data_IF_199852181933
#
_entry.id   IF_199852181933
#
_cell.length_a   1.000
_cell.length_b   1.000
_cell.length_c   1.000
_cell.angle_alpha   90.00
_cell.angle_beta   90.00
_cell.angle_gamma   90.00
#
_symmetry.space_group_name_H-M   'P 1'
#
loop_
_entity.id
_entity.type
_entity.pdbx_description
1 polymer ?
#
# COMPACT_ATOMS: atom_id res chain seq x y z
N UNK A 1 33.97 41.67 -2.86
CA UNK A 1 32.73 41.28 -2.86
C UNK A 1 33.01 40.05 -3.69
N UNK A 2 32.05 38.36 -3.05
CA UNK A 2 32.50 37.09 -3.83
C UNK A 2 33.05 36.08 -2.70
N UNK A 3 32.53 34.78 -2.39
CA UNK A 3 31.35 34.13 -2.63
C UNK A 3 31.45 33.28 -1.57
N UNK A 4 29.88 32.91 -1.14
CA UNK A 4 29.91 31.83 -0.04
C UNK A 4 30.63 30.47 0.19
N UNK A 5 30.19 29.69 0.88
CA UNK A 5 31.25 28.52 0.93
C UNK A 5 30.21 27.05 0.42
N UNK A 6 31.54 26.46 0.25
CA UNK A 6 31.10 25.42 -0.53
C UNK A 6 29.89 24.67 0.32
N UNK A 7 28.52 24.31 0.12
CA UNK A 7 28.19 22.88 0.09
C UNK A 7 27.92 22.11 -0.99
N UNK A 8 28.96 21.00 -0.75
CA UNK A 8 28.53 19.74 -1.54
C UNK A 8 27.50 19.03 -1.29
N UNK A 9 26.77 18.93 -2.63
CA UNK A 9 25.52 17.94 -2.32
C UNK A 9 25.92 16.32 -2.67
N UNK A 10 26.71 16.13 -1.50
CA UNK A 10 26.55 14.46 -1.04
C UNK A 10 25.04 14.45 -1.43
N UNK A 11 24.56 13.66 -2.81
CA UNK A 11 23.54 12.58 -2.76
C UNK A 11 22.99 12.02 -1.31
N UNK A 12 21.72 12.82 -1.53
CA UNK A 12 21.02 12.08 -0.19
C UNK A 12 20.80 10.64 -0.88
N UNK A 13 21.73 9.62 -0.75
CA UNK A 13 20.85 8.00 -0.94
C UNK A 13 19.99 7.75 -0.26
N UNK A 14 18.73 8.06 -0.92
CA UNK A 14 17.37 7.32 -0.67
C UNK A 14 17.43 6.35 0.42
N UNK A 15 17.14 6.91 1.54
CA UNK A 15 17.69 5.79 2.47
C UNK A 15 16.46 4.81 2.69
N UNK A 16 17.19 3.35 2.15
CA UNK A 16 16.87 2.31 1.78
C UNK A 16 15.94 1.64 2.81
N UNK A 17 14.68 1.77 2.91
CA UNK A 17 13.46 1.46 3.74
C UNK A 17 13.63 -0.11 3.25
N UNK A 18 14.28 -1.32 4.78
CA UNK A 18 14.02 -2.29 4.58
C UNK A 18 13.22 -2.83 4.15
N UNK A 19 13.54 -4.36 2.90
CA UNK A 19 12.52 -5.57 3.00
C UNK A 19 12.13 -5.48 1.85
N UNK A 20 13.24 -6.43 0.96
CA UNK A 20 13.13 -7.77 -0.17
C UNK A 20 11.67 -8.20 -0.68
N UNK A 21 10.93 -7.68 -1.46
CA UNK A 21 10.05 -8.29 -1.83
C UNK A 21 8.80 -8.42 -1.71
N UNK A 22 8.04 -7.42 -0.55
CA UNK A 22 7.00 -7.40 -0.05
C UNK A 22 6.12 -5.90 -0.66
N UNK A 23 4.87 -6.29 -0.71
CA UNK A 23 4.18 -4.98 -1.03
C UNK A 23 4.17 -4.46 0.42
N UNK A 24 3.67 -2.85 0.15
CA UNK A 24 3.30 -1.63 1.37
C UNK A 24 2.77 -1.90 2.73
N UNK A 25 2.84 -1.76 3.83
CA UNK A 25 1.59 -2.12 4.92
C UNK A 25 0.29 -1.57 4.69
N UNK A 26 0.55 -1.03 4.03
CA UNK A 26 -0.73 0.31 3.71
C UNK A 26 -1.74 -0.07 2.69
N UNK A 27 -0.96 -0.86 1.68
CA UNK A 27 -1.72 -1.75 0.79
C UNK A 27 -2.40 -3.04 1.31
N UNK A 28 -2.34 -3.48 2.29
CA UNK A 28 -2.33 -4.54 2.75
C UNK A 28 -3.87 -4.12 3.82
N UNK A 29 -4.73 -5.51 3.48
CA UNK A 29 -6.14 -5.23 4.08
C UNK A 29 -6.49 -5.81 5.66
N UNK A 30 -6.52 -4.74 7.09
CA UNK A 30 -6.15 -5.26 8.20
C UNK A 30 -6.69 -6.86 8.98
N UNK A 31 -8.05 -7.23 7.82
CA UNK A 31 -8.82 -8.50 7.99
C UNK A 31 -8.18 -9.37 7.30
N UNK A 32 -7.82 -9.37 5.94
CA UNK A 32 -7.80 -10.52 5.08
C UNK A 32 -6.30 -10.93 5.00
N UNK A 33 -5.60 -9.59 5.87
CA UNK A 33 -3.88 -9.42 5.41
C UNK A 33 -3.33 -9.56 4.09
N UNK A 34 -3.90 -9.76 3.33
CA UNK A 34 -3.75 -9.47 1.47
C UNK A 34 -3.72 -8.15 1.03
N UNK A 35 -2.85 -7.79 -0.30
CA UNK A 35 -3.29 -6.90 -0.54
C UNK A 35 -4.42 -6.44 -1.41
N UNK A 36 -5.03 -5.39 -0.84
CA UNK A 36 -6.39 -4.84 -1.37
C UNK A 36 -6.47 -4.92 -3.13
N UNK A 37 -7.81 -4.96 -3.33
CA UNK A 37 -8.79 -4.71 -4.83
C UNK A 37 -9.17 -3.59 -5.16
N UNK A 38 -10.20 -3.77 -3.95
CA UNK A 38 -11.15 -2.72 -3.88
C UNK A 38 -10.85 -2.09 -2.61
N UNK A 39 -10.38 -0.96 -2.15
CA UNK A 39 -10.23 -0.43 -0.87
C UNK A 39 -11.05 0.27 -0.27
N UNK A 40 -12.01 0.20 0.37
CA UNK A 40 -13.11 1.19 1.32
C UNK A 40 -12.99 1.87 2.84
N UNK A 41 -12.77 2.98 2.64
CA UNK A 41 -12.64 3.48 4.24
C UNK A 41 -13.98 3.09 5.19
N UNK A 42 -13.54 2.71 5.73
CA UNK A 42 -14.70 2.77 7.38
C UNK A 42 -14.83 4.59 8.14
N UNK A 43 -15.61 4.09 9.13
CA UNK A 43 -15.70 5.75 9.79
C UNK A 43 -14.53 5.67 10.62
N UNK A 44 -13.74 5.15 11.19
CA UNK A 44 -12.42 5.09 11.83
C UNK A 44 -11.24 5.67 10.77
N UNK A 45 -11.49 6.22 9.10
CA UNK A 45 -10.37 6.47 8.80
C UNK A 45 -9.57 5.34 8.02
N UNK A 46 -9.61 4.24 8.51
CA UNK A 46 -8.83 3.15 7.95
C UNK A 46 -9.58 2.18 6.95
N UNK A 47 -8.95 2.07 5.77
CA UNK A 47 -9.00 1.14 4.28
C UNK A 47 -9.22 -0.18 4.47
N UNK A 48 -9.82 -0.98 4.19
CA UNK A 48 -10.26 -2.41 4.35
C UNK A 48 -10.44 -2.72 2.65
N UNK A 49 -10.41 -4.37 2.42
CA UNK A 49 -11.30 -5.29 1.36
C UNK A 49 -12.55 -4.56 1.05
N UNK A 50 -13.38 -4.38 0.41
CA UNK A 50 -14.69 -3.79 0.55
C UNK A 50 -15.43 -5.22 0.30
N UNK A 51 -15.33 -6.30 0.23
CA UNK A 51 -15.96 -7.58 0.90
C UNK A 51 -15.61 -7.79 2.21
N UNK A 52 -14.75 -7.86 2.72
CA UNK A 52 -14.38 -7.90 4.02
C UNK A 52 -14.59 -7.35 5.07
N UNK A 53 -14.97 -5.89 4.86
CA UNK A 53 -15.43 -4.70 5.60
C UNK A 53 -17.25 -4.95 5.63
N UNK A 54 -17.18 -5.36 4.65
CA UNK A 54 -18.91 -5.50 4.56
C UNK A 54 -19.59 -6.76 5.14
N UNK A 55 -18.82 -7.97 5.13
CA UNK A 55 -19.14 -9.15 5.98
C UNK A 55 -18.87 -9.30 7.20
N UNK A 56 -17.59 -7.93 7.49
CA UNK A 56 -17.35 -7.51 9.08
C UNK A 56 -18.77 -6.90 9.46
N UNK A 57 -19.35 -5.85 9.34
CA UNK A 57 -20.49 -4.95 9.60
C UNK A 57 -21.99 -6.04 9.43
N UNK A 58 -21.89 -6.70 8.33
CA UNK A 58 -23.08 -8.11 8.13
C UNK A 58 -23.29 -8.65 9.07
N UNK A 59 -22.12 -9.16 9.75
CA UNK A 59 -22.26 -10.12 10.91
C UNK A 59 -22.58 -9.33 12.15
N UNK A 60 -23.60 -8.21 12.06
CA UNK A 60 -23.57 -7.83 13.60
C UNK A 60 -22.63 -6.86 14.02
N UNK A 61 -20.94 -6.78 13.68
CA UNK A 61 -20.16 -5.96 14.45
C UNK A 61 -20.19 -4.64 14.17
N UNK A 62 -20.15 -3.55 14.92
CA UNK A 62 -19.71 -2.19 14.75
C UNK A 62 -18.51 -1.53 15.03
N UNK A 63 -17.54 -2.40 15.06
CA UNK A 63 -16.07 -1.78 15.79
C UNK A 63 -14.99 -1.68 14.45
N UNK A 64 -13.72 -1.19 14.69
CA UNK A 64 -12.94 -0.61 14.04
C UNK A 64 -12.48 -2.36 13.90
N UNK A 65 -12.32 -2.84 12.89
CA UNK A 65 -11.20 -4.24 12.58
C UNK A 65 -9.71 -4.13 13.02
N UNK A 66 -9.70 -2.97 13.24
CA UNK A 66 -8.40 -2.21 13.18
C UNK A 66 -7.68 -2.14 14.79
N UNK A 67 -8.38 -1.19 15.00
CA UNK A 67 -8.62 -0.49 16.46
C UNK A 67 -9.73 -0.91 17.80
N UNK A 68 -10.45 -2.09 17.21
CA UNK A 68 -11.61 -2.73 18.26
C UNK A 68 -12.61 -1.44 18.88
N UNK A 69 -12.08 -0.28 18.24
CA UNK A 69 -13.16 0.89 19.11
C UNK A 69 -14.46 0.95 17.81
N UNK A 70 -15.60 1.27 18.59
CA UNK A 70 -16.74 1.68 17.73
C UNK A 70 -16.53 2.33 16.54
N UNK A 71 -17.28 2.02 15.54
CA UNK A 71 -16.57 2.97 14.40
C UNK A 71 -18.28 4.29 14.14
N UNK A 72 -17.68 5.29 14.18
CA UNK A 72 -18.82 6.42 14.46
C UNK A 72 -19.71 6.05 13.41
N UNK A 73 -19.33 5.83 12.00
CA UNK A 73 -20.50 5.75 10.98
C UNK A 73 -20.16 4.25 10.14
N UNK A 74 -21.51 3.71 9.90
CA UNK A 74 -20.91 2.50 9.52
C UNK A 74 -21.50 2.53 7.47
N UNK A 75 -20.91 3.52 7.21
CA UNK A 75 -21.09 3.54 6.02
C UNK A 75 -19.57 3.60 5.22
N UNK A 76 -19.44 2.83 4.19
CA UNK A 76 -18.05 2.63 3.38
C UNK A 76 -17.64 3.84 2.56
N UNK A 77 -16.54 3.90 2.02
CA UNK A 77 -16.51 4.84 1.03
C UNK A 77 -15.38 4.47 -0.11
N UNK A 78 -15.43 4.75 -1.45
CA UNK A 78 -14.53 4.08 -2.07
C UNK A 78 -13.27 5.25 -2.11
N UNK A 79 -11.89 4.10 -1.70
CA UNK A 79 -10.94 4.92 -1.77
C UNK A 79 -9.87 4.51 -3.03
N UNK A 80 -10.38 5.32 -4.03
CA UNK A 80 -10.06 5.68 -5.50
C UNK A 80 -8.58 5.74 -5.31
N UNK A 81 -7.63 7.05 -4.65
CA UNK A 81 -6.52 7.34 -4.71
C UNK A 81 -5.61 6.00 -4.39
N UNK A 82 -5.88 5.26 -3.16
CA UNK A 82 -5.23 4.03 -2.50
C UNK A 82 -5.52 2.80 -3.58
N UNK A 83 -6.58 2.79 -4.17
CA UNK A 83 -6.79 1.63 -5.55
C UNK A 83 -5.60 1.61 -6.63
N UNK A 84 -5.51 3.28 -7.01
CA UNK A 84 -4.69 3.73 -8.23
C UNK A 84 -3.42 3.50 -7.83
N UNK A 85 -3.05 3.55 -6.42
CA UNK A 85 -1.26 3.42 -6.14
C UNK A 85 -1.30 2.13 -5.73
N UNK A 86 -2.02 1.24 -5.44
CA UNK A 86 -1.79 -0.27 -5.18
C UNK A 86 -1.86 -0.85 -7.11
N UNK A 87 -2.51 -0.20 -7.84
CA UNK A 87 -2.46 -0.56 -9.07
C UNK A 87 -1.30 -0.09 -9.72
N UNK A 88 -0.48 1.10 -9.79
CA UNK A 88 0.69 1.39 -10.22
C UNK A 88 1.50 0.44 -9.41
N UNK A 89 2.00 0.24 -8.05
CA UNK A 89 2.60 -0.91 -7.53
C UNK A 89 2.45 -2.11 -8.13
N UNK A 90 1.55 -2.93 -8.51
CA UNK A 90 1.73 -4.37 -8.69
C UNK A 90 2.23 -3.99 -10.37
N UNK A 91 2.00 -3.09 -11.24
CA UNK A 91 2.59 -2.61 -12.79
C UNK A 91 3.73 -2.60 -12.95
N UNK A 92 4.85 -1.90 -11.77
CA UNK A 92 5.67 -1.67 -11.31
C UNK A 92 6.53 -3.34 -11.37
N UNK A 93 5.92 -4.05 -10.54
CA UNK A 93 6.51 -5.31 -9.73
C UNK A 93 6.48 -6.05 -11.09
N UNK A 94 5.19 -6.08 -11.98
CA UNK A 94 5.23 -7.09 -13.17
C UNK A 94 6.52 -6.42 -14.26
N UNK A 95 6.50 -5.24 -14.35
CA UNK A 95 7.78 -4.55 -15.34
C UNK A 95 9.43 -5.18 -14.43
N UNK A 96 9.39 -5.44 -13.00
CA UNK A 96 10.74 -5.83 -13.03
C UNK A 96 10.70 -7.13 -13.45
N UNK A 97 9.74 -8.29 -12.89
CA UNK A 97 9.74 -9.81 -13.34
C UNK A 97 10.06 -10.24 -14.39
N UNK A 98 9.50 -9.44 -15.99
CA UNK A 98 10.05 -9.25 -16.79
C UNK A 98 11.30 -9.12 -17.24
N UNK A 99 12.49 -8.17 -16.88
CA UNK A 99 13.48 -7.99 -16.87
C UNK A 99 14.79 -9.14 -16.54
N UNK A 100 14.49 -9.74 -15.38
CA UNK A 100 14.68 -10.89 -15.03
C UNK A 100 14.78 -12.02 -15.43
N UNK A 101 13.99 -12.82 -15.80
CA UNK A 101 13.65 -14.04 -16.62
C UNK A 101 14.05 -13.94 -17.98
N UNK A 102 14.75 -12.64 -18.50
CA UNK A 102 14.72 -13.02 -20.12
C UNK A 102 16.11 -12.56 -19.76
N UNK A 103 17.00 -12.48 -19.28
CA UNK A 103 18.97 -12.73 -19.68
C UNK A 103 19.93 -13.84 -18.93
N UNK A 104 18.90 -14.53 -18.37
CA UNK A 104 19.24 -16.32 -17.72
C UNK A 104 18.91 -17.25 -18.82
N UNK A 105 18.41 -16.75 -19.88
CA UNK A 105 18.23 -18.21 -20.63
C UNK A 105 19.31 -17.80 -21.97
N UNK A 106 20.08 -16.89 -22.26
CA UNK A 106 20.38 -16.53 -23.48
C UNK A 106 21.81 -16.97 -23.51
N UNK A 107 22.23 -17.68 -22.07
CA UNK A 107 23.71 -18.39 -21.87
C UNK A 107 23.99 -19.47 -21.24
N UNK A 108 22.82 -20.30 -21.84
CA UNK A 108 23.06 -22.06 -22.01
C UNK A 108 22.72 -22.87 -23.26
#
# INVERSE_FOLDING_TARGET
>A
MSAAPGRSWSSVSSSSDGGEGGAPSYFVCPILKEVMRDPQIAGDGFSYEAEAIREWLRSGRDTSPMTNLKLPRRELVPNHPLRDAIHHWRLRRAMRTNFTTGLDSYYY
#
